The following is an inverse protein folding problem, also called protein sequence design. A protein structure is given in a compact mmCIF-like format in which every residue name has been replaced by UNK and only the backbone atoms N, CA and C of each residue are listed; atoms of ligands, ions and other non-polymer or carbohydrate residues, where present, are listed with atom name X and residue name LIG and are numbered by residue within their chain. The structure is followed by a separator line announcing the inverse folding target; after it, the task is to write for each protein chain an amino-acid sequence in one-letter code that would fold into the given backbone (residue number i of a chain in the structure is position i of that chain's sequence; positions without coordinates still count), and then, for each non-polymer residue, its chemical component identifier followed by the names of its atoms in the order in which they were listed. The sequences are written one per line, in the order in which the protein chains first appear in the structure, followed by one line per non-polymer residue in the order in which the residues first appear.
data_IF_016404702735
#
_entry.id   IF_016404702735
#
_cell.length_a   1.000
_cell.length_b   1.000
_cell.length_c   1.000
_cell.angle_alpha   90.00
_cell.angle_beta   90.00
_cell.angle_gamma   90.00
#
_symmetry.space_group_name_H-M   'P 1'
#
loop_
_entity.id
_entity.type
_entity.pdbx_description
1 polymer ?
#
# COMPACT_ATOMS: atom_id res chain seq x y z
N UNK A 1 -64.83 11.71 0.48
CA UNK A 1 -63.73 11.82 -0.61
C UNK A 1 -62.22 11.80 -0.82
N UNK A 2 -61.41 10.13 -1.63
CA UNK A 2 -60.08 10.34 -1.39
C UNK A 2 -59.45 11.68 -2.67
N UNK A 3 -58.14 12.00 -2.07
CA UNK A 3 -56.95 11.81 -2.77
C UNK A 3 -55.73 12.40 -2.17
N UNK A 4 -54.74 11.89 -2.62
CA UNK A 4 -53.08 11.86 -2.26
C UNK A 4 -52.37 12.83 -2.07
N UNK A 5 -51.52 13.12 -1.68
CA UNK A 5 -49.97 13.22 -2.30
C UNK A 5 -49.07 13.38 -1.10
N UNK A 6 -48.20 12.02 -1.12
CA UNK A 6 -46.96 11.96 -0.42
C UNK A 6 -45.77 12.55 -1.98
N UNK A 7 -44.32 13.04 -1.59
CA UNK A 7 -42.74 13.02 -1.53
C UNK A 7 -42.63 14.24 -1.34
N UNK A 8 -41.14 14.17 -1.36
CA UNK A 8 -40.29 14.06 -0.55
C UNK A 8 -38.98 14.49 -0.25
N UNK A 9 -37.99 14.38 0.62
CA UNK A 9 -37.04 14.83 1.51
C UNK A 9 -35.89 14.97 -0.33
N UNK A 10 -34.89 15.89 -0.39
CA UNK A 10 -34.15 16.57 -0.77
C UNK A 10 -33.40 17.50 -0.56
N UNK A 11 -32.88 17.01 0.57
CA UNK A 11 -31.38 17.92 1.40
C UNK A 11 -30.27 17.33 0.24
N UNK A 12 -29.90 18.24 -0.93
CA UNK A 12 -28.87 17.89 -1.79
C UNK A 12 -28.03 17.95 -1.21
N UNK A 13 -27.06 16.57 -0.95
CA UNK A 13 -25.80 16.63 -0.88
C UNK A 13 -24.89 16.52 -1.90
N UNK A 14 -24.97 17.48 -2.33
CA UNK A 14 -23.75 18.21 -3.44
C UNK A 14 -22.46 18.02 -2.41
N UNK A 15 -22.29 17.22 -1.91
CA UNK A 15 -20.36 17.56 -1.85
C UNK A 15 -19.73 17.75 -2.84
N UNK A 16 -19.49 18.43 -2.87
CA UNK A 16 -18.74 19.51 -4.19
C UNK A 16 -17.45 18.49 -4.23
N UNK A 17 -17.12 17.88 -5.58
CA UNK A 17 -16.33 17.38 -5.57
C UNK A 17 -14.92 18.31 -5.75
N UNK A 18 -14.14 18.29 -4.47
CA UNK A 18 -12.88 19.20 -4.28
C UNK A 18 -11.88 18.47 -5.29
N UNK A 19 -11.95 19.30 -6.14
CA UNK A 19 -10.84 19.41 -7.46
C UNK A 19 -9.72 19.00 -6.36
N UNK A 20 -9.44 17.98 -6.45
CA UNK A 20 -7.41 17.54 -5.92
C UNK A 20 -6.63 17.99 -6.85
N UNK A 21 -6.23 19.71 -6.55
CA UNK A 21 -5.40 19.93 -7.84
C UNK A 21 -3.95 19.26 -7.32
N UNK A 22 -3.49 18.35 -8.25
CA UNK A 22 -2.30 17.96 -7.90
C UNK A 22 -1.04 18.83 -7.14
N UNK A 23 -0.76 18.23 -6.23
CA UNK A 23 0.15 18.71 -5.57
C UNK A 23 1.78 19.04 -6.36
N UNK A 24 2.16 19.90 -6.46
CA UNK A 24 3.47 20.33 -7.33
C UNK A 24 4.44 19.18 -6.71
N UNK A 25 4.92 17.93 -6.89
CA UNK A 25 6.40 17.11 -6.52
C UNK A 25 6.87 17.64 -7.88
N UNK A 26 8.13 17.61 -6.91
CA UNK A 26 9.75 18.10 -7.71
C UNK A 26 9.58 16.44 -8.69
N UNK A 27 10.12 16.52 -9.69
CA UNK A 27 10.43 15.55 -10.28
C UNK A 27 11.57 14.41 -9.53
N UNK A 28 10.97 12.79 -10.04
CA UNK A 28 11.91 12.11 -9.27
C UNK A 28 13.46 12.16 -9.68
N UNK A 29 14.28 12.25 -8.57
CA UNK A 29 15.67 12.09 -8.47
C UNK A 29 16.38 10.94 -7.71
N UNK A 30 17.77 10.63 -8.64
CA UNK A 30 18.42 9.31 -8.24
C UNK A 30 18.76 9.79 -6.61
N UNK A 31 18.70 9.15 -5.64
CA UNK A 31 18.76 9.28 -4.09
C UNK A 31 20.09 8.32 -4.12
N UNK A 32 19.87 7.30 -4.21
CA UNK A 32 20.53 5.95 -4.01
C UNK A 32 20.60 4.76 -4.62
N UNK A 33 21.76 3.91 -4.59
CA UNK A 33 21.64 2.58 -5.62
C UNK A 33 21.92 1.37 -4.82
N UNK A 34 21.13 0.31 -4.83
CA UNK A 34 21.29 -0.81 -3.96
C UNK A 34 21.99 -1.75 -4.45
N UNK A 35 22.96 -2.17 -3.77
CA UNK A 35 24.26 -3.18 -3.96
C UNK A 35 23.63 -4.51 -4.17
N UNK A 36 23.25 -4.77 -2.50
CA UNK A 36 22.99 -5.97 -2.15
C UNK A 36 22.40 -6.94 -3.19
N UNK A 37 23.05 -8.32 -3.25
CA UNK A 37 22.66 -8.96 -4.38
C UNK A 37 21.22 -9.83 -4.23
N UNK A 38 21.08 -9.92 -3.15
CA UNK A 38 19.63 -10.33 -2.46
C UNK A 38 18.30 -9.69 -2.76
N UNK A 39 18.78 -8.08 -3.13
CA UNK A 39 17.64 -7.27 -2.84
C UNK A 39 17.51 -6.78 -4.47
N UNK A 40 17.32 -7.66 -4.80
CA UNK A 40 17.26 -7.78 -7.05
C UNK A 40 15.72 -7.55 -7.06
N UNK A 41 14.28 -7.30 -6.39
CA UNK A 41 13.55 -6.70 -7.18
C UNK A 41 12.12 -6.15 -5.95
N UNK A 42 12.63 -5.31 -5.24
CA UNK A 42 12.46 -4.67 -4.90
C UNK A 42 10.64 -3.91 -5.23
N UNK A 43 9.77 -4.08 -3.95
CA UNK A 43 8.11 -3.96 -4.43
C UNK A 43 7.80 -2.75 -3.18
N UNK A 44 8.09 -2.49 -2.19
CA UNK A 44 7.68 -1.58 -1.05
C UNK A 44 8.73 -1.03 -0.63
N UNK A 45 8.55 0.28 0.04
CA UNK A 45 9.50 1.30 0.82
C UNK A 45 8.37 1.90 1.51
N UNK A 46 8.90 2.09 3.40
CA UNK A 46 8.33 3.01 4.20
C UNK A 46 9.64 3.53 4.98
N UNK A 47 9.38 5.03 4.86
CA UNK A 47 10.20 5.79 5.72
C UNK A 47 9.97 4.79 7.32
N UNK A 48 11.48 4.78 8.09
CA UNK A 48 11.01 4.62 9.48
C UNK A 48 10.45 5.92 10.77
N UNK A 49 9.68 5.39 11.30
CA UNK A 49 9.23 6.52 12.53
C UNK A 49 10.30 6.32 13.60
N UNK A 50 11.07 5.18 13.80
CA UNK A 50 12.11 4.91 15.19
C UNK A 50 13.20 5.68 14.96
N UNK A 51 13.65 5.31 13.62
CA UNK A 51 15.03 5.76 12.74
C UNK A 51 14.74 6.67 12.10
N UNK A 52 15.44 7.67 11.96
CA UNK A 52 15.78 8.84 10.84
C UNK A 52 16.75 8.50 10.08
N UNK A 53 16.39 8.44 8.74
CA UNK A 53 17.00 7.70 7.36
C UNK A 53 16.98 6.19 7.74
N UNK A 54 16.10 5.99 8.25
CA UNK A 54 16.08 4.42 8.00
C UNK A 54 14.45 4.45 6.68
N UNK A 55 14.57 3.27 5.68
CA UNK A 55 14.01 2.79 5.33
C UNK A 55 13.78 1.18 5.46
N UNK A 56 12.53 0.60 4.95
CA UNK A 56 11.93 -0.59 5.19
C UNK A 56 12.03 -0.81 3.81
N UNK A 57 11.88 -1.96 3.43
CA UNK A 57 12.22 -2.48 1.79
C UNK A 57 11.64 -4.16 2.02
N UNK A 58 11.01 -4.22 1.49
CA UNK A 58 10.87 -5.57 1.21
C UNK A 58 11.20 -5.79 -0.70
N UNK A 59 11.50 -7.31 -1.00
CA UNK A 59 11.12 -7.71 -2.08
C UNK A 59 10.10 -8.30 -2.58
N UNK A 60 9.56 -8.35 -4.07
CA UNK A 60 8.36 -8.88 -4.52
C UNK A 60 8.44 -10.60 -4.26
N UNK A 61 7.35 -11.16 -4.04
CA UNK A 61 7.28 -12.30 -3.86
C UNK A 61 6.47 -13.11 -4.67
N UNK A 62 6.44 -14.33 -4.62
CA UNK A 62 7.18 -15.58 -3.38
C UNK A 62 8.46 -15.82 -2.97
N UNK A 63 8.79 -14.74 -1.63
CA UNK A 63 10.16 -15.01 -1.10
C UNK A 63 10.03 -15.47 0.33
N UNK A 64 11.32 -15.67 0.87
CA UNK A 64 11.15 -15.69 2.52
C UNK A 64 10.37 -14.34 3.41
N UNK A 65 9.86 -14.34 4.18
CA UNK A 65 8.73 -13.65 4.69
C UNK A 65 9.84 -12.32 5.54
N UNK A 66 10.07 -11.30 4.62
CA UNK A 66 11.77 -10.52 6.05
C UNK A 66 11.29 -9.45 4.81
N UNK A 67 11.68 -8.26 5.67
CA UNK A 67 12.23 -6.81 5.18
C UNK A 67 13.48 -6.37 6.09
N UNK A 68 13.72 -5.47 5.00
CA UNK A 68 15.00 -5.29 5.34
C UNK A 68 15.35 -3.48 5.33
N UNK A 69 16.07 -3.09 6.45
CA UNK A 69 16.04 -1.56 6.49
C UNK A 69 17.78 -1.63 5.82
N UNK A 70 17.41 -0.41 4.70
CA UNK A 70 18.34 0.54 4.60
C UNK A 70 18.69 2.17 4.74
N UNK A 71 19.94 2.53 4.41
CA UNK A 71 19.76 3.65 4.82
C UNK A 71 19.58 4.92 3.50
N UNK A 72 19.76 6.54 3.78
CA UNK A 72 19.68 6.97 2.33
C UNK A 72 20.73 6.41 1.56
N UNK A 73 22.16 5.87 2.36
CA UNK A 73 22.51 5.73 0.79
C UNK A 73 22.39 4.26 -0.11
N UNK A 74 21.67 3.73 0.26
CA UNK A 74 20.88 2.28 -0.12
C UNK A 74 21.21 1.36 0.72
N UNK A 75 22.58 1.39 1.57
CA UNK A 75 23.39 0.25 2.50
C UNK A 75 22.34 -0.19 3.33
N UNK A 76 22.26 -1.83 3.03
CA UNK A 76 21.41 -2.66 3.99
C UNK A 76 22.30 -2.16 5.56
N UNK A 77 21.13 -1.99 6.41
CA UNK A 77 21.77 -1.55 8.41
C UNK A 77 20.97 -2.98 9.45
N UNK A 78 20.13 -3.25 8.55
CA UNK A 78 19.49 -4.67 9.24
C UNK A 78 18.65 -5.44 8.39
N UNK A 79 18.13 -6.70 8.77
CA UNK A 79 17.08 -7.61 8.57
C UNK A 79 15.89 -8.04 9.75
N UNK A 80 14.91 -7.76 9.25
CA UNK A 80 13.50 -8.59 9.97
C UNK A 80 13.31 -9.77 9.36
N UNK A 81 13.12 -11.06 9.88
CA UNK A 81 12.46 -12.10 9.97
C UNK A 81 10.95 -12.40 10.42
N UNK A 82 10.13 -12.51 9.77
CA UNK A 82 9.01 -12.21 10.24
C UNK A 82 7.69 -13.97 10.60
N UNK A 83 8.29 -14.39 11.52
CA UNK A 83 8.13 -15.53 12.19
C UNK A 83 6.79 -15.74 11.95
N UNK A 84 6.04 -17.21 11.69
CA UNK A 84 5.18 -17.79 11.85
C UNK A 84 3.99 -17.02 9.98
N UNK A 85 4.83 -16.60 9.20
CA UNK A 85 4.39 -15.84 7.74
C UNK A 85 5.01 -16.06 6.91
N UNK A 86 4.27 -16.39 5.60
CA UNK A 86 4.87 -16.91 4.62
C UNK A 86 4.34 -15.68 3.51
N UNK A 87 5.50 -15.04 2.89
CA UNK A 87 5.16 -13.83 2.12
C UNK A 87 4.92 -14.84 0.35
N UNK A 88 3.04 -14.51 0.71
CA UNK A 88 2.53 -15.13 -0.93
C UNK A 88 3.02 -14.22 -2.30
N UNK A 89 2.27 -12.70 -1.81
CA UNK A 89 2.43 -12.18 -2.98
C UNK A 89 2.47 -10.39 -2.38
N UNK A 90 3.54 -10.49 -1.48
CA UNK A 90 3.70 -8.74 -0.68
C UNK A 90 4.30 -7.93 -2.34
N UNK A 91 3.70 -7.20 -2.13
CA UNK A 91 3.62 -5.79 -3.04
C UNK A 91 3.97 -4.22 -1.74
N UNK A 92 3.59 -4.21 -0.92
CA UNK A 92 3.65 -2.73 -0.33
C UNK A 92 3.67 -3.12 1.06
N UNK A 93 4.71 -2.08 1.76
CA UNK A 93 4.74 -1.70 3.06
C UNK A 93 4.43 -0.73 3.29
N UNK A 94 3.73 -0.41 4.42
CA UNK A 94 3.41 1.43 5.05
C UNK A 94 3.87 1.08 6.28
N UNK A 95 4.40 2.49 6.93
CA UNK A 95 5.15 3.02 8.34
C UNK A 95 3.67 4.08 8.78
N UNK A 96 3.68 3.78 10.06
CA UNK A 96 2.67 4.17 10.77
C UNK A 96 3.19 4.73 12.68
N UNK A 97 2.15 5.63 13.20
CA UNK A 97 2.32 5.49 14.53
C UNK A 97 1.56 5.90 14.78
N UNK A 98 0.99 4.74 16.41
CA UNK A 98 -0.16 5.49 17.17
C UNK A 98 -0.24 4.33 18.37
N UNK A 99 -0.83 4.94 19.29
CA UNK A 99 -0.74 5.16 20.48
C UNK A 99 0.67 4.71 21.10
N UNK A 100 1.50 5.87 20.60
CA UNK A 100 2.32 6.08 21.31
C UNK A 100 3.84 5.00 20.43
N UNK A 101 3.10 4.54 19.51
CA UNK A 101 4.00 3.20 18.68
C UNK A 101 4.49 3.36 17.41
N UNK A 102 5.46 2.83 16.82
CA UNK A 102 5.48 2.77 15.23
C UNK A 102 5.48 1.44 15.06
N UNK A 103 4.89 1.24 14.09
CA UNK A 103 4.28 -0.20 13.19
C UNK A 103 5.19 0.24 11.63
N UNK A 104 4.98 -1.24 11.18
CA UNK A 104 5.41 -1.79 9.93
C UNK A 104 3.89 -2.54 9.77
N UNK A 105 3.53 -2.10 8.52
CA UNK A 105 2.32 -2.49 8.28
C UNK A 105 2.34 -3.45 6.54
N UNK A 106 2.67 -4.35 6.51
CA UNK A 106 2.81 -5.72 4.92
C UNK A 106 2.14 -6.04 4.53
N UNK A 107 1.58 -5.04 3.14
CA UNK A 107 0.53 -6.22 2.49
C UNK A 107 1.07 -7.38 1.45
N UNK A 108 0.23 -8.35 1.92
CA UNK A 108 0.14 -9.39 1.17
C UNK A 108 -1.27 -9.42 0.24
N UNK A 109 -0.85 -8.62 -0.55
CA UNK A 109 -2.16 -8.39 -1.43
C UNK A 109 -2.23 -8.32 -2.94
N UNK A 110 -1.18 -8.45 -3.19
CA UNK A 110 -0.78 -9.14 -4.68
C UNK A 110 -1.51 -10.16 -5.21
N UNK A 111 -1.84 -9.79 -6.73
CA UNK A 111 -2.22 -11.57 -6.95
C UNK A 111 -2.40 -10.64 -8.71
N UNK A 112 -1.53 -10.99 -9.16
CA UNK A 112 -1.36 -10.95 -10.96
C UNK A 112 -2.09 -11.76 -11.18
N UNK A 113 -2.21 -13.41 -10.54
CA UNK A 113 -3.08 -14.52 -11.64
C UNK A 113 -4.52 -14.05 -11.30
N UNK A 114 -5.12 -12.92 -10.29
CA UNK A 114 -6.28 -13.10 -10.33
C UNK A 114 -7.17 -13.96 -10.01
N UNK A 115 -6.46 -14.65 -8.70
CA UNK A 115 -7.26 -16.18 -8.62
C UNK A 115 -7.34 -16.41 -7.01
N UNK A 116 -6.44 -15.60 -6.32
CA UNK A 116 -6.84 -15.67 -4.96
C UNK A 116 -8.07 -15.08 -4.27
N UNK A 117 -8.38 -15.72 -2.94
CA UNK A 117 -9.76 -15.31 -2.56
C UNK A 117 -9.25 -14.53 -1.25
N UNK A 118 -8.22 -15.02 -0.53
CA UNK A 118 -7.84 -14.58 0.85
C UNK A 118 -6.36 -13.80 0.67
N UNK A 119 -6.28 -12.44 1.71
CA UNK A 119 -5.66 -11.43 1.07
C UNK A 119 -4.98 -11.36 2.85
N UNK A 120 -3.39 -10.95 2.91
CA UNK A 120 -3.54 -10.34 4.78
C UNK A 120 -2.57 -9.24 4.87
N UNK A 121 -3.02 -8.51 5.85
CA UNK A 121 -2.50 -7.32 6.12
C UNK A 121 -1.68 -7.86 7.63
N UNK A 122 -0.07 -7.57 7.37
CA UNK A 122 0.79 -8.34 8.75
C UNK A 122 1.52 -6.93 9.57
N UNK A 123 0.57 -6.89 10.63
CA UNK A 123 1.23 -5.70 11.64
C UNK A 123 2.58 -6.07 12.60
N UNK A 124 3.26 -5.57 12.54
CA UNK A 124 4.76 -5.74 13.38
C UNK A 124 5.13 -4.29 13.87
N UNK A 125 5.33 -4.44 15.04
CA UNK A 125 5.51 -2.99 16.14
C UNK A 125 6.80 -2.66 15.83
N UNK A 126 7.57 -1.83 14.91
CA UNK A 126 8.74 -1.41 14.59
C UNK A 126 9.74 -1.36 15.71
N UNK A 127 10.82 -2.90 15.64
CA UNK A 127 11.88 -2.95 16.66
C UNK A 127 12.85 -1.84 16.61
N UNK A 128 13.48 -1.74 17.20
CA UNK A 128 15.19 -1.01 17.37
C UNK A 128 15.76 -2.11 16.33
N UNK A 129 16.48 -1.16 15.64
CA UNK A 129 17.52 -2.24 15.11
C UNK A 129 19.22 -2.71 15.29
N UNK A 130 19.22 -3.91 15.22
CA UNK A 130 20.31 -4.39 15.98
C UNK A 130 21.43 -3.91 15.78
N UNK A 131 22.59 -3.35 16.87
CA UNK A 131 23.58 -2.79 16.32
C UNK A 131 24.61 -3.69 15.43
N UNK A 132 24.55 -4.80 14.91
CA UNK A 132 25.02 -5.69 14.75
C UNK A 132 25.00 -5.90 13.41
N UNK A 133 23.82 -5.21 12.82
CA UNK A 133 22.70 -5.31 11.39
C UNK A 133 22.80 -7.05 11.08
N UNK A 134 22.53 -7.89 11.99
CA UNK A 134 22.27 -9.61 11.72
C UNK A 134 20.65 -9.17 11.82
N UNK A 135 20.30 -10.24 11.29
CA UNK A 135 18.62 -11.00 11.13
C UNK A 135 18.34 -10.91 12.33
N UNK A 136 17.14 -10.18 12.49
CA UNK A 136 16.14 -10.12 13.69
C UNK A 136 15.19 -10.70 13.63
N UNK A 137 14.52 -11.97 14.26
CA UNK A 137 13.45 -12.62 14.30
C UNK A 137 12.52 -11.63 15.35
N UNK A 138 11.08 -11.49 14.29
CA UNK A 138 10.41 -10.51 15.00
C UNK A 138 9.04 -11.33 14.74
N UNK A 139 7.70 -11.15 15.56
CA UNK A 139 6.26 -12.03 14.86
C UNK A 139 5.73 -10.71 14.89
N UNK A 140 4.65 -10.97 14.04
CA UNK A 140 3.12 -10.32 13.85
C UNK A 140 2.52 -10.12 15.02
N UNK A 141 2.32 -8.94 15.65
CA UNK A 141 1.53 -8.27 16.49
C UNK A 141 -0.19 -8.33 16.31
N UNK A 142 -0.73 -8.13 15.15
CA UNK A 142 -1.52 -8.57 15.19
C UNK A 142 -1.50 -9.06 13.12
N UNK A 143 -2.53 -9.40 12.33
CA UNK A 143 -2.68 -9.76 11.37
C UNK A 143 -4.30 -10.09 10.64
N UNK A 144 -4.35 -8.87 9.54
CA UNK A 144 -6.11 -9.53 9.15
C UNK A 144 -6.33 -10.03 7.58
N UNK A 145 -6.85 -11.61 8.24
CA UNK A 145 -7.13 -11.95 6.71
C UNK A 145 -8.25 -11.17 5.99
N UNK A 146 -8.53 -11.02 5.54
CA UNK A 146 -9.41 -10.56 4.62
C UNK A 146 -9.87 -11.02 2.92
N UNK A 147 -11.20 -10.48 2.25
CA UNK A 147 -11.61 -10.61 0.73
C UNK A 147 -11.74 -9.24 0.12
N UNK A 148 -11.87 -8.83 -1.09
CA UNK A 148 -12.77 -7.87 -1.27
C UNK A 148 -14.41 -8.30 -2.25
N UNK A 149 -14.82 -7.34 -2.32
CA UNK A 149 -16.36 -7.78 -2.12
C UNK A 149 -17.07 -8.05 -3.78
N UNK A 150 -16.13 -8.01 -4.22
CA UNK A 150 -16.38 -8.10 -5.95
C UNK A 150 -14.91 -9.19 -6.77
N UNK A 151 -14.31 -9.71 -6.13
CA UNK A 151 -13.65 -10.80 -6.20
C UNK A 151 -12.34 -10.57 -6.08
N UNK A 152 -11.47 -11.36 -6.65
CA UNK A 152 -9.69 -11.31 -6.48
C UNK A 152 -9.90 -9.54 -7.17
N UNK A 153 -8.46 -9.16 -6.87
CA UNK A 153 -8.10 -7.80 -7.37
C UNK A 153 -6.76 -7.96 -6.63
N UNK A 154 -5.57 -7.60 -8.30
CA UNK A 154 -4.36 -7.26 -7.47
C UNK A 154 -4.13 -5.83 -6.86
N UNK A 155 -3.54 -5.56 -5.70
CA UNK A 155 -2.79 -4.09 -5.29
C UNK A 155 -1.53 -4.10 -5.46
N UNK A 156 -1.20 -3.04 -5.46
CA UNK A 156 0.28 -2.87 -5.36
C UNK A 156 0.80 -1.50 -4.88
N UNK A 157 -0.34 -1.16 -3.92
CA UNK A 157 -0.56 0.16 -3.34
C UNK A 157 -0.98 0.35 -2.30
N UNK A 158 -0.51 0.66 -1.15
CA UNK A 158 -1.54 0.45 0.63
C UNK A 158 -0.86 1.63 1.29
N UNK A 159 -1.47 2.72 1.83
CA UNK A 159 -1.22 3.48 3.20
C UNK A 159 -1.71 3.22 4.27
N UNK A 160 -1.70 4.26 5.37
CA UNK A 160 -2.77 3.98 6.32
C UNK A 160 -2.62 5.58 6.74
N UNK A 161 -4.31 5.82 6.97
CA UNK A 161 -4.27 6.74 7.18
C UNK A 161 -4.98 6.72 9.08
N UNK A 162 -4.22 6.99 9.35
CA UNK A 162 -3.94 7.20 10.92
C UNK A 162 -5.25 7.85 11.90
N UNK A 163 -5.86 9.20 10.89
CA UNK A 163 -7.03 10.18 11.74
C UNK A 163 -7.74 9.14 11.40
N UNK A 164 -8.30 8.77 10.07
CA UNK A 164 -9.35 8.10 9.68
C UNK A 164 -9.41 6.17 10.57
N UNK A 165 -8.47 5.79 11.24
CA UNK A 165 -7.78 4.48 11.95
C UNK A 165 -8.24 3.66 10.38
N UNK A 166 -7.78 4.09 9.31
CA UNK A 166 -7.89 3.00 7.95
C UNK A 166 -7.09 2.82 7.07
N UNK A 167 -6.92 1.48 6.55
CA UNK A 167 -6.03 1.09 5.47
C UNK A 167 -6.30 1.33 4.49
N UNK A 168 -5.90 2.01 3.72
CA UNK A 168 -6.06 2.12 2.01
C UNK A 168 -5.72 1.58 1.56
N UNK A 169 -6.08 0.61 -0.27
CA UNK A 169 -5.70 -0.25 -0.39
C UNK A 169 -5.76 0.25 -2.49
N UNK A 170 -5.15 0.55 -3.28
CA UNK A 170 -5.71 0.84 -4.40
C UNK A 170 -4.91 -0.53 -5.61
N UNK A 171 -5.69 -0.78 -5.96
CA UNK A 171 -5.94 -2.25 -7.62
C UNK A 171 -5.00 -1.36 -8.46
N UNK A 172 -4.18 -2.68 -9.11
CA UNK A 172 -3.48 -2.62 -10.18
C UNK A 172 -3.72 -2.03 -11.04
N UNK A 173 -4.54 -2.90 -11.85
CA UNK A 173 -5.64 -2.88 -13.18
C UNK A 173 -6.86 -1.65 -12.76
N UNK A 174 -6.43 -1.31 -14.94
CA UNK A 174 -7.61 -0.07 -14.94
C UNK A 174 -8.76 -0.47 -14.92
N UNK A 175 -10.35 0.33 -14.25
CA UNK A 175 -9.33 1.36 -14.10
C UNK A 175 -9.20 1.15 -12.00
N UNK A 176 -8.11 2.15 -11.58
CA UNK A 176 -8.03 1.20 -10.23
C UNK A 176 -8.72 1.83 -9.32
N UNK A 177 -9.20 1.45 -7.90
CA UNK A 177 -10.17 0.72 -7.33
C UNK A 177 -9.57 1.48 -5.75
N UNK A 178 -9.92 2.49 -4.94
CA UNK A 178 -9.80 2.72 -3.74
C UNK A 178 -10.67 1.65 -2.87
N UNK A 179 -10.22 0.55 -2.59
CA UNK A 179 -10.53 0.08 -0.92
C UNK A 179 -9.96 0.39 0.01
N UNK A 180 -10.49 -0.04 1.44
CA UNK A 180 -10.27 0.47 2.85
C UNK A 180 -10.99 -0.89 3.89
N UNK A 181 -9.96 -1.04 4.61
CA UNK A 181 -10.29 -1.88 5.70
C UNK A 181 -10.15 -0.73 7.00
N UNK A 182 -10.57 -1.38 8.46
CA UNK A 182 -10.29 -0.70 9.20
C UNK A 182 -9.03 -0.75 9.54
N UNK A 183 -8.00 0.30 10.71
CA UNK A 183 -6.76 -0.03 10.96
C UNK A 183 -6.46 -0.97 12.87
N UNK A 184 -6.41 -1.82 12.41
CA UNK A 184 -6.22 -2.90 13.80
C UNK A 184 -6.22 -4.36 13.53
N UNK A 185 -5.88 -5.23 14.64
CA UNK A 185 -7.08 -6.79 14.43
C UNK A 185 -7.99 -6.75 13.93
N UNK A 186 -9.09 -7.34 13.13
CA UNK A 186 -9.72 -8.10 12.85
C UNK A 186 -10.56 -9.23 14.05
N UNK A 187 -11.39 -9.73 14.33
CA UNK A 187 -11.95 -10.53 14.69
C UNK A 187 -11.38 -12.12 14.31
N UNK A 188 -11.83 -13.21 15.32
CA UNK A 188 -11.42 -14.58 14.23
C UNK A 188 -12.20 -14.73 12.37
N UNK A 189 -12.55 -13.54 11.95
CA UNK A 189 -13.48 -14.32 10.66
C UNK A 189 -12.37 -13.46 9.68
N UNK A 190 -12.31 -13.64 8.67
CA UNK A 190 -11.82 -12.94 7.45
C UNK A 190 -13.03 -11.81 6.94
N UNK A 191 -12.02 -10.17 7.70
CA UNK A 191 -12.60 -9.01 6.77
C UNK A 191 -13.34 -8.97 4.75
N UNK A 192 -14.30 -8.29 5.53
CA UNK A 192 -14.05 -7.89 4.19
C UNK A 192 -14.26 -6.53 3.50
N UNK A 193 -12.84 -5.99 2.38
CA UNK A 193 -12.80 -4.49 2.16
C UNK A 193 -14.01 -3.85 2.02
N UNK A 194 -14.02 -2.58 2.09
CA UNK A 194 -14.98 -1.41 1.21
C UNK A 194 -14.36 -0.89 -0.04
N UNK A 195 -15.12 -1.22 -0.76
CA UNK A 195 -14.74 -0.19 -1.83
C UNK A 195 -15.29 1.18 -1.43
N UNK A 196 -14.14 1.98 -1.92
CA UNK A 196 -14.76 3.65 -1.57
C UNK A 196 -15.10 4.26 -2.57
N UNK A 197 -14.26 4.42 -4.36
CA UNK A 197 -14.38 5.46 -5.22
C UNK A 197 -13.02 4.57 -6.57
N UNK A 198 -13.56 4.60 -7.72
CA UNK A 198 -12.73 4.12 -8.81
C UNK A 198 -12.11 5.85 -8.96
N UNK A 199 -11.08 5.28 -9.48
CA UNK A 199 -9.80 6.15 -9.71
C UNK A 199 -9.77 6.53 -11.45
N UNK A 200 -11.00 6.80 -11.86
CA UNK A 200 -10.78 6.72 -13.57
C UNK A 200 -10.03 8.23 -13.85
N UNK A 201 -9.32 9.25 -12.85
CA UNK A 201 -9.06 10.54 -13.26
C UNK A 201 -7.10 10.07 -13.61
N UNK A 202 -6.91 8.77 -13.24
CA UNK A 202 -5.60 8.33 -13.48
C UNK A 202 -5.16 7.98 -15.29
N UNK A 203 -4.41 8.59 -15.41
CA UNK A 203 -4.52 8.64 -17.04
C UNK A 203 -3.52 7.31 -17.87
N UNK A 204 -4.58 6.20 -18.43
CA UNK A 204 -4.00 5.19 -18.69
C UNK A 204 -3.27 5.10 -19.79
N UNK A 205 -2.32 4.26 -20.08
CA UNK A 205 -1.78 3.97 -21.76
C UNK A 205 -2.87 3.39 -22.68
N UNK A 206 -2.74 4.15 -23.74
CA UNK A 206 -3.17 4.25 -24.98
C UNK A 206 -2.30 3.53 -26.14
N UNK A 207 -2.83 2.91 -27.54
CA UNK A 207 -1.97 2.31 -28.70
C UNK A 207 -1.23 2.47 -29.00
N UNK A 208 0.38 2.45 -29.29
CA UNK A 208 1.23 1.81 -29.25
C UNK A 208 1.81 1.48 -27.74
N UNK A 209 1.51 2.22 -27.14
CA UNK A 209 2.00 2.24 -25.39
C UNK A 209 1.39 0.84 -25.26
N UNK A 210 0.60 0.46 -25.04
CA UNK A 210 0.49 -1.39 -24.79
C UNK A 210 1.69 -1.70 -25.92
N UNK A 211 1.49 -1.85 -26.83
CA UNK A 211 2.75 -2.73 -27.81
C UNK A 211 3.76 -2.23 -26.90
N UNK A 212 4.51 -1.23 -26.44
CA UNK A 212 5.72 -1.14 -26.48
C UNK A 212 6.71 -2.03 -25.51
N UNK A 213 8.08 -2.02 -25.83
CA UNK A 213 8.89 -2.95 -25.50
C UNK A 213 8.92 -3.04 -23.88
N UNK A 214 8.79 -1.66 -23.15
CA UNK A 214 9.13 -1.23 -22.03
C UNK A 214 8.11 -1.38 -20.83
N UNK A 215 7.91 -2.11 -20.02
CA UNK A 215 6.51 -2.23 -18.78
C UNK A 215 6.20 -0.59 -18.44
N UNK A 216 7.18 0.02 -18.29
CA UNK A 216 6.56 1.48 -17.59
C UNK A 216 5.58 2.10 -18.68
N UNK A 217 5.70 2.17 -19.93
CA UNK A 217 4.93 2.39 -21.23
C UNK A 217 3.58 1.75 -21.46
N UNK A 218 3.80 0.15 -20.95
CA UNK A 218 2.77 -0.58 -21.12
C UNK A 218 1.67 -0.21 -19.94
N UNK A 219 2.20 -0.15 -18.66
CA UNK A 219 1.76 -0.53 -16.99
C UNK A 219 1.27 0.89 -16.18
N UNK A 220 1.75 2.39 -17.17
CA UNK A 220 1.96 3.54 -17.02
C UNK A 220 0.99 4.51 -15.74
N UNK A 221 0.06 3.62 -16.16
CA UNK A 221 -1.55 4.33 -15.40
C UNK A 221 -1.70 3.03 -14.34
N UNK A 222 -1.13 1.94 -13.88
CA UNK A 222 -1.24 1.20 -12.95
C UNK A 222 -0.54 1.55 -11.69
N UNK A 223 -1.14 1.51 -10.31
CA UNK A 223 -0.82 2.02 -8.92
C UNK A 223 0.87 0.93 -8.53
N UNK A 224 1.96 1.91 -8.05
CA UNK A 224 3.02 1.01 -7.78
C UNK A 224 3.15 1.20 -5.94
N UNK A 225 2.87 2.30 -5.67
CA UNK A 225 2.76 2.69 -4.14
C UNK A 225 1.67 3.87 -3.97
N UNK A 226 1.56 3.81 -2.72
CA UNK A 226 0.61 5.06 -1.73
C UNK A 226 1.23 5.43 -0.70
N UNK A 227 1.62 6.79 -0.35
CA UNK A 227 1.93 6.79 1.10
C UNK A 227 0.98 8.28 1.58
N UNK A 228 0.91 8.72 2.56
CA UNK A 228 0.28 9.75 3.68
C UNK A 228 1.42 10.25 4.07
N UNK A 229 0.96 11.87 3.95
CA UNK A 229 1.84 12.53 4.35
C UNK A 229 1.99 12.65 6.55
N UNK A 230 3.31 12.83 7.03
CA UNK A 230 2.80 12.66 8.42
C UNK A 230 2.20 13.69 9.10
N UNK A 231 1.14 14.57 8.39
CA UNK A 231 0.14 15.38 8.99
C UNK A 231 -1.22 14.75 8.33
N UNK A 232 -1.03 13.87 7.63
CA UNK A 232 -2.43 12.83 7.19
C UNK A 232 -3.27 14.36 6.15
N UNK A 233 -2.53 15.48 5.23
CA UNK A 233 -2.95 15.86 4.61
C UNK A 233 -3.04 15.42 3.61
N UNK A 234 -1.80 15.49 3.18
CA UNK A 234 -1.80 14.45 1.64
C UNK A 234 -1.44 12.83 1.45
N UNK A 235 -1.69 13.11 0.17
CA UNK A 235 -1.68 11.46 0.20
C UNK A 235 -0.75 11.27 -1.30
N UNK A 236 0.25 10.56 -1.65
CA UNK A 236 1.08 10.50 -2.70
C UNK A 236 0.69 9.22 -3.24
N UNK A 237 0.13 8.87 -4.69
CA UNK A 237 0.47 7.94 -5.06
C UNK A 237 1.05 7.43 -6.75
N UNK A 238 1.74 6.34 -6.99
CA UNK A 238 2.91 6.49 -7.64
C UNK A 238 2.39 5.63 -8.49
N UNK A 239 2.67 5.76 -9.84
CA UNK A 239 2.84 4.48 -10.79
C UNK A 239 3.55 4.27 -11.82
N UNK A 240 3.66 3.60 -12.28
CA UNK A 240 4.34 3.22 -13.28
C UNK A 240 5.24 4.51 -14.58
N UNK A 241 4.96 5.64 -14.36
CA UNK A 241 5.39 6.44 -15.08
C UNK A 241 6.22 7.31 -14.28
N UNK A 242 6.10 7.40 -13.17
CA UNK A 242 6.60 7.69 -12.14
C UNK A 242 7.63 7.22 -11.10
N UNK A 243 8.14 6.36 -11.84
CA UNK A 243 9.49 5.29 -11.54
C UNK A 243 10.27 4.79 -12.35
#
# INVERSE_FOLDING_TARGET
MKFWACLPCLLCACALAQDFAPAPFAPASLSALITEADLDEISGIAASRRSPGIFWIHNDAPRPARVDAIDETGKRRGRLRIDGVRAVDWEDIASYEVDGKAWLLIGDIGDNAGKRKDYELIAVEEPALRADGLTQPVRPAWRMRFRYPDGSHDVEAMAVDVAAREVLLVSKHAPPVLYTLPLGPAGPVVALARKRLTLDIIPQPSGDALLARFPAARFGGSPTGLDIDSRNRNAALLTYRDV
#
